data_IF_756993121531
#
_entry.id   IF_756993121531
#
_cell.length_a   1.000
_cell.length_b   1.000
_cell.length_c   1.000
_cell.angle_alpha   90.00
_cell.angle_beta   90.00
_cell.angle_gamma   90.00
#
_symmetry.space_group_name_H-M   'P 1'
#
loop_
_entity.id
_entity.type
_entity.pdbx_description
1 polymer ?
#
# COMPACT_ATOMS: atom_id res chain seq x y z
N UNK A 1 31.17 8.20 9.45
CA UNK A 1 32.03 6.32 9.56
C UNK A 1 31.16 5.76 10.51
N UNK A 2 30.53 4.79 10.58
CA UNK A 2 30.29 4.06 12.03
C UNK A 2 30.25 3.04 11.52
N UNK A 3 31.05 1.87 12.28
CA UNK A 3 31.76 0.54 12.35
C UNK A 3 30.81 -0.51 12.88
N UNK A 4 30.32 -1.54 12.74
CA UNK A 4 29.35 -2.39 13.12
C UNK A 4 30.26 -3.43 12.75
N UNK A 5 29.55 -4.62 13.71
CA UNK A 5 30.29 -5.75 13.30
C UNK A 5 28.51 -6.86 13.18
N UNK A 6 28.85 -7.66 11.49
CA UNK A 6 27.82 -8.19 11.23
C UNK A 6 28.67 -9.68 10.77
N UNK A 7 28.03 -10.57 11.47
CA UNK A 7 28.46 -12.20 11.19
C UNK A 7 30.07 -12.22 10.84
N UNK A 8 30.85 -11.47 11.93
CA UNK A 8 32.46 -11.66 12.12
C UNK A 8 32.98 -11.20 11.35
N UNK A 9 32.11 -10.09 10.20
CA UNK A 9 32.65 -9.05 9.59
C UNK A 9 32.62 -7.62 9.83
N UNK A 10 33.94 -6.65 10.06
CA UNK A 10 33.55 -5.62 9.81
C UNK A 10 32.92 -4.98 8.56
N UNK A 11 31.66 -4.11 9.06
CA UNK A 11 31.37 -3.61 7.77
C UNK A 11 31.10 -1.90 8.39
N UNK A 12 31.42 -0.97 7.43
CA UNK A 12 31.17 0.48 7.83
C UNK A 12 30.18 0.96 7.13
N UNK A 13 29.41 1.87 7.77
CA UNK A 13 28.54 2.74 7.04
C UNK A 13 29.69 4.31 6.90
N UNK A 14 29.45 4.58 5.60
CA UNK A 14 30.24 5.21 5.11
C UNK A 14 29.24 6.55 4.45
N UNK A 15 29.23 8.21 4.57
CA UNK A 15 28.56 8.55 4.03
C UNK A 15 29.16 8.90 2.46
N UNK A 16 28.97 9.10 1.48
CA UNK A 16 28.99 9.34 0.06
C UNK A 16 28.84 10.87 -0.17
N UNK A 17 29.46 12.04 0.35
CA UNK A 17 29.35 13.25 0.12
C UNK A 17 28.62 13.70 -1.42
N UNK A 18 29.82 13.16 -2.32
CA UNK A 18 29.15 13.40 -3.82
C UNK A 18 27.77 13.18 -3.73
N UNK A 19 27.22 12.19 -3.53
CA UNK A 19 25.98 11.56 -3.67
C UNK A 19 25.06 11.72 -2.35
N UNK A 20 25.36 11.98 -1.80
CA UNK A 20 24.46 12.52 -0.45
C UNK A 20 23.81 11.03 0.11
N UNK A 21 24.45 9.62 0.00
CA UNK A 21 24.09 9.02 0.91
C UNK A 21 25.05 7.93 1.57
N UNK A 22 24.67 7.05 2.25
CA UNK A 22 25.64 6.38 3.23
C UNK A 22 24.92 5.11 2.43
N UNK A 23 26.46 4.27 2.23
CA UNK A 23 26.97 3.21 1.49
C UNK A 23 27.99 2.44 2.75
N UNK A 24 27.22 0.84 2.31
CA UNK A 24 27.98 -0.20 3.20
C UNK A 24 29.14 -1.20 2.74
N UNK A 25 29.94 -0.93 3.17
CA UNK A 25 31.32 -1.64 2.52
C UNK A 25 31.60 -2.18 3.55
N UNK A 26 32.10 -3.32 2.94
CA UNK A 26 32.69 -5.16 4.11
C UNK A 26 34.06 -4.94 3.46
N UNK A 27 35.01 -5.01 4.30
CA UNK A 27 36.50 -5.25 4.55
C UNK A 27 36.99 -3.71 4.31
N UNK A 28 38.64 -4.31 4.31
CA UNK A 28 39.41 -2.61 4.51
C UNK A 28 40.11 -2.61 2.75
N UNK A 29 39.71 -3.26 2.09
CA UNK A 29 40.40 -2.85 1.18
C UNK A 29 39.26 -1.91 0.24
N UNK A 30 38.09 -2.12 0.82
CA UNK A 30 37.08 -1.42 -0.44
C UNK A 30 37.13 0.32 0.51
N UNK A 31 37.94 0.48 1.83
CA UNK A 31 38.20 1.40 2.58
C UNK A 31 38.95 2.26 1.79
N UNK A 32 39.69 1.80 1.26
CA UNK A 32 41.31 2.42 0.48
C UNK A 32 41.23 3.05 -0.68
N UNK A 33 40.20 2.42 -1.27
CA UNK A 33 39.63 3.31 -2.44
C UNK A 33 39.03 4.30 -1.90
N UNK A 34 38.39 4.60 -0.74
CA UNK A 34 37.85 5.75 -0.55
C UNK A 34 38.98 7.19 0.25
N UNK A 35 39.85 6.54 0.18
CA UNK A 35 40.81 7.47 0.88
C UNK A 35 41.42 8.21 -0.63
N UNK A 36 41.00 7.65 -1.80
CA UNK A 36 41.51 8.63 -2.82
C UNK A 36 40.61 9.72 -3.21
N UNK A 37 39.32 9.81 -2.62
CA UNK A 37 38.11 10.42 -2.61
C UNK A 37 38.20 11.93 -1.81
N UNK A 38 39.08 12.23 -1.37
CA UNK A 38 39.19 13.36 -0.35
C UNK A 38 38.40 13.40 0.14
N UNK A 39 38.64 13.11 1.36
CA UNK A 39 37.83 13.14 3.17
C UNK A 39 37.86 15.12 3.22
N UNK A 40 37.28 15.57 2.81
CA UNK A 40 36.36 16.88 3.23
C UNK A 40 36.77 17.17 4.82
N UNK A 41 37.52 18.24 4.83
CA UNK A 41 38.11 18.58 6.30
C UNK A 41 36.66 18.56 7.34
N UNK A 42 36.89 17.93 8.94
CA UNK A 42 35.74 18.24 9.50
C UNK A 42 34.79 19.54 9.82
N UNK A 43 35.64 20.49 9.65
CA UNK A 43 35.19 22.11 9.65
C UNK A 43 34.08 21.75 8.21
N UNK A 44 34.36 21.00 6.91
CA UNK A 44 33.50 21.59 6.15
C UNK A 44 31.96 19.93 6.33
N UNK A 45 32.45 18.83 7.01
CA UNK A 45 31.45 17.86 7.45
C UNK A 45 30.11 18.89 8.42
N UNK A 46 30.94 19.68 9.55
CA UNK A 46 30.30 20.19 10.37
C UNK A 46 29.65 21.37 9.70
N UNK A 47 29.76 22.05 9.00
CA UNK A 47 28.99 23.14 8.11
C UNK A 47 28.36 22.41 7.39
N UNK A 48 28.18 21.07 6.34
CA UNK A 48 27.22 20.45 5.68
C UNK A 48 26.14 20.00 7.09
N UNK A 49 26.62 19.20 7.69
CA UNK A 49 25.82 18.80 9.01
C UNK A 49 24.74 19.90 9.60
N UNK A 50 25.25 21.14 9.65
CA UNK A 50 24.65 22.18 10.50
C UNK A 50 23.83 22.61 9.80
N UNK A 51 24.48 23.05 8.18
CA UNK A 51 23.03 23.55 7.26
C UNK A 51 22.03 22.10 6.77
N UNK A 52 22.19 21.15 7.01
CA UNK A 52 20.90 20.18 6.57
C UNK A 52 20.34 20.01 8.10
N UNK A 53 21.04 20.01 9.58
CA UNK A 53 20.19 20.72 10.51
C UNK A 53 19.28 21.82 10.49
N UNK A 54 19.61 22.79 9.67
CA UNK A 54 19.12 24.22 9.73
C UNK A 54 17.96 24.23 8.34
N UNK A 55 18.62 23.11 7.08
CA UNK A 55 16.92 22.78 6.18
C UNK A 55 16.60 22.06 7.00
N UNK A 56 16.38 21.02 7.79
CA UNK A 56 15.51 20.33 8.24
C UNK A 56 14.15 20.97 9.11
N UNK A 57 14.84 21.75 9.88
CA UNK A 57 14.55 22.54 10.83
C UNK A 57 13.07 23.36 10.30
N UNK A 58 13.80 24.26 9.15
CA UNK A 58 13.34 25.27 8.47
C UNK A 58 11.78 24.73 7.37
N UNK A 59 12.36 23.73 7.26
CA UNK A 59 10.98 22.47 6.65
C UNK A 59 10.41 21.68 7.23
N UNK A 60 10.31 21.27 8.71
CA UNK A 60 9.54 20.27 9.34
C UNK A 60 8.09 21.21 9.36
N UNK A 61 7.72 22.20 9.47
CA UNK A 61 6.44 23.00 9.65
C UNK A 61 6.06 23.25 8.15
N UNK A 62 6.69 23.18 7.24
CA UNK A 62 6.69 23.35 5.59
C UNK A 62 6.20 22.35 5.06
N UNK A 63 4.56 22.24 4.54
CA UNK A 63 3.99 21.47 3.75
C UNK A 63 4.63 21.71 2.33
N UNK A 64 5.19 20.80 1.41
CA UNK A 64 6.11 21.09 0.30
C UNK A 64 5.08 21.04 -0.61
N UNK A 65 4.60 19.50 -0.52
CA UNK A 65 3.32 19.13 -1.49
C UNK A 65 2.39 19.42 -2.46
N UNK A 66 2.37 20.53 -1.34
CA UNK A 66 0.67 21.19 -1.24
C UNK A 66 1.22 22.19 -2.46
N UNK A 67 2.19 22.69 -2.29
CA UNK A 67 2.84 24.13 -3.13
C UNK A 67 3.42 23.09 -4.72
N UNK A 68 3.68 22.02 -4.91
CA UNK A 68 4.02 21.63 -5.93
C UNK A 68 2.64 20.78 -7.09
N UNK A 69 1.42 20.81 -6.59
CA UNK A 69 0.43 20.22 -6.70
C UNK A 69 -0.32 21.20 -7.81
N UNK A 70 -0.93 20.02 -8.65
CA UNK A 70 -1.74 21.04 -9.49
C UNK A 70 -3.24 20.84 -9.11
N UNK A 71 -3.15 20.02 -7.67
CA UNK A 71 -4.31 20.06 -7.02
C UNK A 71 -4.61 20.61 -5.38
N UNK A 72 -5.35 21.55 -5.14
CA UNK A 72 -5.68 22.46 -4.08
C UNK A 72 -6.29 21.41 -2.62
N UNK A 73 -5.67 20.83 -1.97
CA UNK A 73 -5.69 20.28 -1.10
C UNK A 73 -6.94 20.67 -0.11
N UNK A 74 -8.10 19.65 0.32
CA UNK A 74 -9.01 19.92 0.97
C UNK A 74 -8.45 20.01 2.92
N UNK A 75 -8.83 20.78 3.68
CA UNK A 75 -8.72 20.87 5.14
C UNK A 75 -8.06 19.67 5.95
N UNK A 76 -9.23 18.68 5.80
CA UNK A 76 -9.03 16.72 6.16
C UNK A 76 -7.38 16.93 5.78
N UNK A 77 -7.04 16.88 4.23
CA UNK A 77 -6.36 16.02 3.27
C UNK A 77 -4.65 16.65 4.14
N UNK A 78 -4.75 18.43 3.97
CA UNK A 78 -3.82 18.79 5.21
C UNK A 78 -3.55 18.30 6.36
N UNK A 79 -4.56 18.00 6.98
CA UNK A 79 -4.45 17.65 8.57
C UNK A 79 -3.65 15.79 8.25
N UNK A 80 -4.07 15.27 7.73
CA UNK A 80 -3.85 14.04 7.41
C UNK A 80 -2.48 13.80 6.77
N UNK A 81 -2.25 14.90 6.08
CA UNK A 81 -0.63 15.10 5.50
C UNK A 81 0.43 15.35 6.70
N UNK A 82 -0.11 16.76 7.56
CA UNK A 82 0.47 16.98 8.48
C UNK A 82 0.85 15.99 9.78
N UNK A 83 -0.33 14.95 10.12
CA UNK A 83 -0.05 13.99 10.87
C UNK A 83 0.86 12.81 10.42
N UNK A 84 0.43 12.84 9.26
CA UNK A 84 1.56 11.32 8.75
C UNK A 84 3.13 12.40 8.57
N UNK A 85 3.73 13.42 8.49
CA UNK A 85 4.49 14.01 8.42
C UNK A 85 5.38 14.20 10.30
N UNK A 86 4.55 14.38 10.96
CA UNK A 86 4.91 14.47 12.37
C UNK A 86 5.50 13.30 13.18
N UNK A 87 5.57 12.47 12.25
CA UNK A 87 5.95 10.77 12.99
C UNK A 87 7.44 10.29 12.22
N UNK A 88 8.53 10.22 12.87
CA UNK A 88 9.42 9.55 12.28
C UNK A 88 9.42 8.08 11.57
N UNK A 89 8.33 7.57 11.84
CA UNK A 89 7.71 6.33 11.03
C UNK A 89 7.00 6.12 10.36
N UNK A 90 6.66 6.31 9.49
CA UNK A 90 5.37 6.37 8.59
C UNK A 90 4.48 4.74 8.47
N UNK A 91 3.59 4.05 10.07
CA UNK A 91 2.86 2.96 9.34
C UNK A 91 1.46 3.56 10.03
N UNK A 92 0.70 4.16 9.08
CA UNK A 92 -0.46 4.36 9.28
C UNK A 92 -1.36 3.72 8.57
N UNK A 93 -3.01 4.04 9.28
CA UNK A 93 -4.16 3.45 8.43
C UNK A 93 -4.89 4.73 8.16
N UNK A 94 -5.13 5.07 6.96
CA UNK A 94 -6.05 5.70 6.72
C UNK A 94 -7.63 5.11 6.07
N UNK A 95 -8.39 5.24 7.64
CA UNK A 95 -9.53 4.99 7.45
C UNK A 95 -10.92 5.93 6.83
N UNK A 96 -10.26 6.74 6.90
CA UNK A 96 -11.27 7.74 6.04
C UNK A 96 -12.59 7.18 5.41
N UNK A 97 -13.67 7.56 5.37
CA UNK A 97 -15.04 7.18 5.06
C UNK A 97 -14.85 7.56 3.31
N UNK A 98 -15.56 6.78 2.40
CA UNK A 98 -15.56 6.44 1.23
C UNK A 98 -15.89 8.12 0.26
N UNK A 99 -14.99 8.41 -0.40
CA UNK A 99 -15.18 9.45 -1.44
C UNK A 99 -14.85 10.82 -0.69
N UNK A 100 -13.99 10.84 0.50
CA UNK A 100 -12.99 11.99 1.02
C UNK A 100 -11.83 12.08 0.46
N UNK A 101 -11.28 11.03 -0.35
CA UNK A 101 -9.95 11.30 -1.50
C UNK A 101 -8.70 11.04 -0.37
N UNK A 102 -8.80 9.23 0.19
CA UNK A 102 -8.03 8.12 0.56
C UNK A 102 -6.99 8.23 -0.57
N UNK A 103 -6.96 8.39 -1.79
CA UNK A 103 -6.01 8.37 -2.96
C UNK A 103 -5.19 9.61 -3.10
N UNK A 104 -5.91 10.98 -3.35
CA UNK A 104 -5.37 12.22 -2.65
C UNK A 104 -4.67 12.22 -1.78
N UNK A 105 -4.68 11.42 -0.78
CA UNK A 105 -4.32 11.83 0.87
C UNK A 105 -2.97 11.03 0.86
N UNK A 106 -3.13 9.86 -0.04
CA UNK A 106 -1.91 8.90 -0.39
C UNK A 106 -1.18 9.69 -0.89
N UNK A 107 -1.52 10.38 -2.52
CA UNK A 107 -0.68 11.11 -3.22
C UNK A 107 0.34 12.11 -2.62
N UNK A 108 -0.37 13.20 -1.67
CA UNK A 108 0.17 14.32 -0.72
C UNK A 108 1.26 13.62 -0.26
N UNK A 109 1.18 12.61 0.71
CA UNK A 109 2.21 11.79 1.48
C UNK A 109 3.27 11.04 0.55
N UNK A 110 3.02 10.38 -0.65
CA UNK A 110 3.96 9.86 -1.57
C UNK A 110 4.74 11.44 -1.83
N UNK A 111 4.20 12.21 -2.75
CA UNK A 111 4.71 13.78 -3.24
C UNK A 111 5.72 14.30 -1.85
N UNK A 112 5.41 14.68 -0.73
CA UNK A 112 6.00 15.08 0.35
C UNK A 112 7.16 14.31 0.77
N UNK A 113 7.35 13.03 0.53
CA UNK A 113 7.74 11.94 1.10
C UNK A 113 9.45 12.24 0.21
N UNK A 114 9.18 12.28 -1.06
CA UNK A 114 9.65 12.24 -2.46
C UNK A 114 10.49 13.39 -2.18
N UNK A 115 9.98 14.87 -2.10
CA UNK A 115 10.63 16.09 -2.67
C UNK A 115 11.28 16.11 -1.18
N UNK A 116 11.22 15.40 0.53
CA UNK A 116 12.45 15.34 0.69
C UNK A 116 13.20 14.08 1.25
N UNK A 117 13.53 13.82 -0.04
CA UNK A 117 14.04 12.58 -0.51
C UNK A 117 14.11 11.54 0.38
N UNK A 118 12.98 10.84 1.25
CA UNK A 118 13.03 9.92 2.11
C UNK A 118 12.53 8.51 1.70
N UNK A 119 12.03 8.76 0.23
CA UNK A 119 11.59 7.50 -0.86
C UNK A 119 12.05 8.01 -2.41
N UNK A 120 11.85 6.83 -3.07
CA UNK A 120 12.35 6.49 -3.77
C UNK A 120 11.44 5.25 -5.03
N UNK A 121 11.24 4.21 -4.34
CA UNK A 121 11.05 3.15 -4.86
C UNK A 121 9.46 3.08 -3.94
N UNK A 122 8.95 2.49 -4.61
CA UNK A 122 6.92 2.35 -3.96
C UNK A 122 6.55 1.74 -4.58
N UNK A 123 5.50 1.11 -4.28
CA UNK A 123 4.86 -0.23 -4.28
C UNK A 123 3.41 0.08 -3.89
N UNK A 124 2.68 0.11 -4.75
CA UNK A 124 0.85 0.39 -4.83
C UNK A 124 0.12 -1.22 -4.94
N UNK A 125 -0.36 -1.89 -3.87
CA UNK A 125 -0.64 -2.94 -4.10
C UNK A 125 -2.48 -2.51 -3.86
N UNK A 126 -2.93 -2.89 -5.24
CA UNK A 126 -4.79 -2.38 -5.05
C UNK A 126 -5.43 -3.52 -5.47
N UNK A 127 -6.73 -3.43 -5.24
CA UNK A 127 -7.70 -4.07 -6.22
C UNK A 127 -7.52 -4.18 -7.59
N UNK A 128 -8.14 -5.06 -8.43
CA UNK A 128 -7.34 -5.40 -10.02
C UNK A 128 -8.43 -4.06 -10.63
N UNK A 129 -9.72 -3.66 -9.92
CA UNK A 129 -11.03 -2.69 -10.62
C UNK A 129 -10.20 -1.39 -10.36
N UNK A 130 -9.24 -0.99 -9.17
CA UNK A 130 -8.83 0.18 -8.63
C UNK A 130 -7.51 0.46 -9.10
N UNK A 131 -6.56 -0.27 -10.20
CA UNK A 131 -4.93 -0.20 -10.37
C UNK A 131 -5.01 0.97 -11.27
N UNK A 132 -5.85 0.62 -12.70
CA UNK A 132 -5.80 1.91 -13.46
C UNK A 132 -6.45 3.56 -13.07
N UNK A 133 -7.66 3.78 -12.00
CA UNK A 133 -7.28 4.38 -11.57
C UNK A 133 -6.30 4.87 -10.40
N UNK A 134 -5.75 4.44 -9.73
CA UNK A 134 -4.31 4.48 -9.39
C UNK A 134 -3.17 5.24 -10.18
N UNK A 135 -3.34 4.74 -11.39
CA UNK A 135 -2.63 4.85 -12.50
C UNK A 135 -2.42 6.59 -12.65
N UNK A 136 -3.98 6.97 -13.10
CA UNK A 136 -4.76 8.06 -13.42
C UNK A 136 -4.45 9.13 -12.92
N UNK A 137 -4.99 9.02 -11.16
CA UNK A 137 -5.02 9.50 -10.04
C UNK A 137 -3.39 10.41 -9.89
N UNK A 138 -2.94 9.20 -9.56
CA UNK A 138 -1.05 9.50 -9.64
C UNK A 138 -0.43 10.55 -10.54
N UNK A 139 -0.69 10.67 -11.86
CA UNK A 139 -0.35 10.85 -12.88
C UNK A 139 -1.19 12.77 -12.98
N UNK A 140 -2.43 12.48 -13.42
CA UNK A 140 -3.30 13.41 -13.32
C UNK A 140 -2.97 15.19 -12.33
N UNK A 141 -3.01 14.42 -10.95
CA UNK A 141 -3.17 15.58 -9.72
C UNK A 141 -1.43 15.19 -9.25
N UNK A 142 -0.56 14.52 -9.23
CA UNK A 142 0.38 14.82 -8.66
C UNK A 142 2.02 14.23 -9.84
N UNK A 143 1.25 14.58 -11.22
CA UNK A 143 2.59 14.21 -12.18
C UNK A 143 3.28 12.83 -12.50
N UNK A 144 3.54 12.03 -11.50
CA UNK A 144 4.23 10.58 -10.89
C UNK A 144 3.68 9.81 -11.62
N UNK A 145 4.91 8.89 -12.42
CA UNK A 145 4.51 8.18 -12.83
C UNK A 145 4.65 6.61 -12.66
N UNK A 146 3.22 5.58 -12.71
CA UNK A 146 3.62 4.75 -11.84
C UNK A 146 3.59 3.51 -12.96
N UNK A 147 4.24 2.34 -12.95
CA UNK A 147 4.25 1.30 -13.95
C UNK A 147 3.24 0.71 -13.39
N UNK A 148 1.80 0.54 -14.13
CA UNK A 148 1.27 -0.80 -13.93
C UNK A 148 1.92 -2.43 -14.50
N UNK A 149 1.82 -3.24 -13.43
CA UNK A 149 2.53 -4.44 -14.11
C UNK A 149 1.34 -5.40 -13.63
N UNK A 150 1.04 -6.36 -14.91
CA UNK A 150 -0.05 -7.01 -14.53
C UNK A 150 0.69 -8.72 -14.89
N UNK A 151 -0.06 -9.45 -14.44
CA UNK A 151 0.61 -11.15 -14.57
C UNK A 151 0.50 -11.55 -15.50
N UNK A 152 0.68 -11.15 -16.56
CA UNK A 152 1.35 -11.90 -17.87
C UNK A 152 2.66 -10.74 -18.12
N UNK A 153 2.89 -9.16 -17.71
CA UNK A 153 3.46 -9.01 -18.08
C UNK A 153 4.99 -9.12 -17.10
N UNK A 154 4.92 -9.93 -15.74
CA UNK A 154 5.64 -10.67 -15.16
C UNK A 154 6.28 -11.37 -15.93
N UNK A 155 5.96 -12.45 -16.77
CA UNK A 155 6.73 -13.46 -17.31
C UNK A 155 7.14 -13.05 -18.30
N UNK A 156 6.62 -11.68 -19.31
CA UNK A 156 7.07 -11.05 -20.21
C UNK A 156 8.44 -10.47 -19.60
N UNK A 157 8.11 -9.79 -18.44
CA UNK A 157 10.14 -8.69 -17.55
C UNK A 157 10.58 -10.09 -17.88
N UNK A 158 10.42 -11.29 -17.15
CA UNK A 158 11.17 -12.36 -16.42
C UNK A 158 11.74 -12.75 -17.95
N UNK A 159 11.20 -13.31 -19.08
CA UNK A 159 12.01 -13.46 -20.23
C UNK A 159 12.92 -12.64 -20.57
N UNK A 160 12.55 -11.42 -21.15
CA UNK A 160 13.71 -10.09 -21.37
C UNK A 160 14.90 -10.37 -20.06
N UNK A 161 14.74 -10.36 -18.91
CA UNK A 161 15.60 -10.21 -18.01
C UNK A 161 16.37 -11.62 -17.72
N UNK A 162 16.11 -12.36 -17.96
CA UNK A 162 16.84 -14.09 -17.84
C UNK A 162 17.01 -14.91 -19.17
N UNK A 163 16.76 -14.41 -19.96
CA UNK A 163 16.88 -14.89 -21.51
C UNK A 163 17.82 -14.41 -21.45
N UNK A 164 18.85 -15.35 -22.58
CA UNK A 164 20.22 -15.08 -23.07
C UNK A 164 20.49 -14.35 -24.57
N UNK A 165 19.11 -14.12 -25.10
CA UNK A 165 18.90 -13.19 -26.18
C UNK A 165 17.23 -12.57 -26.23
N UNK A 166 17.96 -10.99 -25.66
CA UNK A 166 16.64 -10.41 -25.11
C UNK A 166 16.53 -9.28 -26.39
N UNK A 167 14.81 -9.44 -27.14
CA UNK A 167 14.63 -8.94 -28.31
C UNK A 167 14.83 -6.59 -28.12
N UNK A 168 15.73 -6.90 -28.38
CA UNK A 168 16.04 -5.38 -28.03
C UNK A 168 15.32 -4.04 -28.36
N UNK A 169 14.20 -4.88 -29.71
CA UNK A 169 13.26 -4.06 -29.61
C UNK A 169 11.99 -3.43 -28.67
N UNK A 170 11.59 -4.78 -27.66
CA UNK A 170 10.84 -4.65 -26.70
C UNK A 170 11.25 -3.74 -25.57
N UNK A 171 12.92 -4.44 -25.19
CA UNK A 171 13.44 -3.27 -24.11
C UNK A 171 13.42 -1.89 -24.49
N UNK A 172 13.72 -1.80 -25.75
CA UNK A 172 13.27 -0.15 -26.01
C UNK A 172 12.50 -0.02 -26.28
N UNK A 173 10.96 -0.60 -26.12
CA UNK A 173 9.63 0.02 -26.17
C UNK A 173 9.22 -0.09 -24.98
N UNK A 174 9.76 -0.47 -23.77
CA UNK A 174 9.52 -0.62 -22.63
C UNK A 174 10.44 0.41 -21.66
N UNK A 175 11.30 1.13 -22.37
CA UNK A 175 12.37 1.87 -21.96
C UNK A 175 13.20 1.06 -20.57
N UNK A 176 13.29 -0.16 -19.96
CA UNK A 176 13.80 -0.78 -19.28
C UNK A 176 15.45 -0.25 -18.76
N UNK A 177 15.64 0.31 -17.98
CA UNK A 177 17.13 0.51 -17.61
C UNK A 177 17.99 -1.13 -17.44
N UNK A 178 19.10 -1.26 -18.02
CA UNK A 178 19.94 -2.28 -18.38
C UNK A 178 20.91 -2.51 -17.34
N UNK A 179 20.46 -2.04 -15.68
CA UNK A 179 21.38 -2.15 -14.76
C UNK A 179 20.88 -2.83 -13.78
N UNK A 180 21.27 -3.74 -13.41
CA UNK A 180 21.23 -4.99 -12.33
C UNK A 180 20.02 -5.89 -12.79
N UNK A 181 21.20 -7.42 -13.00
CA UNK A 181 20.10 -8.54 -13.66
C UNK A 181 19.57 -9.34 -12.38
N UNK A 182 19.31 -8.90 -10.88
CA UNK A 182 19.20 -10.09 -9.90
C UNK A 182 17.28 -9.84 -9.60
N UNK A 183 16.85 -8.88 -9.54
CA UNK A 183 15.29 -8.73 -9.61
C UNK A 183 14.10 -8.22 -10.46
N UNK A 184 13.41 -8.34 -10.92
CA UNK A 184 12.32 -7.57 -12.08
C UNK A 184 12.03 -7.05 -11.60
N UNK A 185 11.37 -6.79 -10.15
CA UNK A 185 10.51 -5.50 -9.32
C UNK A 185 11.71 -4.53 -9.17
N UNK A 186 13.17 -4.49 -9.31
CA UNK A 186 13.54 -3.68 -9.50
C UNK A 186 13.93 -2.57 -10.82
N UNK A 187 13.24 -2.96 -11.60
CA UNK A 187 13.30 -2.45 -13.40
C UNK A 187 12.60 -1.27 -13.07
N UNK A 188 12.22 -0.99 -12.16
CA UNK A 188 11.17 0.65 -12.09
C UNK A 188 10.77 0.98 -10.87
N UNK A 189 10.98 2.39 -10.65
CA UNK A 189 11.21 2.69 -8.96
C UNK A 189 9.63 2.69 -8.42
N UNK A 190 8.66 2.85 -9.29
CA UNK A 190 7.11 3.46 -8.80
C UNK A 190 6.25 2.15 -9.24
N UNK A 191 5.48 1.37 -9.26
CA UNK A 191 4.88 -0.03 -9.16
C UNK A 191 3.44 0.14 -8.71
N UNK A 192 2.59 -0.29 -9.25
CA UNK A 192 0.84 -0.73 -8.94
C UNK A 192 0.95 -2.04 -9.39
N UNK A 193 0.59 -3.20 -8.49
CA UNK A 193 0.27 -4.31 -8.57
C UNK A 193 -1.21 -4.48 -8.01
N UNK A 194 -1.97 -5.36 -9.24
CA UNK A 194 -2.99 -6.46 -8.25
C UNK A 194 -3.12 -7.17 -6.78
N UNK A 195 -3.33 -6.77 -5.43
CA UNK A 195 -3.27 -7.82 -4.88
C UNK A 195 -3.38 -9.28 -5.41
N UNK A 196 -4.25 -9.48 -6.24
CA UNK A 196 -4.53 -11.40 -6.66
C UNK A 196 -3.22 -11.93 -7.30
N UNK A 197 -2.32 -10.70 -8.25
CA UNK A 197 -1.54 -11.27 -9.00
C UNK A 197 -0.52 -11.56 -8.26
N UNK A 198 -0.01 -11.30 -7.13
CA UNK A 198 1.48 -11.20 -6.26
C UNK A 198 1.08 -12.14 -5.26
N UNK A 199 -0.14 -12.19 -4.53
CA UNK A 199 -0.36 -13.07 -3.40
C UNK A 199 0.10 -14.44 -3.38
N UNK A 200 0.83 -15.09 -2.22
CA UNK A 200 1.42 -16.78 -2.49
C UNK A 200 0.46 -17.52 -3.01
N UNK A 201 0.69 -18.73 -3.60
CA UNK A 201 -0.41 -19.65 -4.40
C UNK A 201 -0.49 -20.85 -2.82
N UNK A 202 -1.13 -21.61 -2.43
CA UNK A 202 -0.64 -22.44 -1.62
C UNK A 202 -0.82 -23.82 -2.18
N UNK A 203 -2.62 -24.02 -3.10
CA UNK A 203 -2.71 -25.36 -3.92
C UNK A 203 -3.14 -24.74 -4.88
N UNK A 204 -2.99 -25.52 -6.21
CA UNK A 204 -3.68 -25.64 -7.60
C UNK A 204 -3.81 -26.76 -8.18
N UNK A 205 -5.45 -27.27 -8.84
CA UNK A 205 -5.51 -28.17 -9.65
C UNK A 205 -4.58 -28.77 -10.54
N UNK A 206 -3.53 -29.66 -10.62
CA UNK A 206 -3.03 -29.76 -11.92
C UNK A 206 -1.69 -29.29 -11.91
N UNK A 207 -1.06 -28.60 -10.92
CA UNK A 207 0.09 -28.11 -10.49
C UNK A 207 1.18 -29.17 -9.52
N UNK A 208 2.37 -29.25 -9.86
CA UNK A 208 2.93 -30.08 -8.61
C UNK A 208 3.78 -28.42 -7.63
N UNK A 209 3.98 -29.21 -6.67
CA UNK A 209 4.72 -28.38 -5.46
C UNK A 209 6.09 -27.61 -6.50
N UNK A 210 6.58 -28.07 -6.81
CA UNK A 210 7.67 -27.47 -7.67
C UNK A 210 7.17 -25.86 -8.18
N UNK A 211 6.41 -26.26 -9.54
CA UNK A 211 5.17 -25.55 -9.97
C UNK A 211 5.06 -24.19 -8.94
N UNK A 212 4.20 -24.43 -8.49
CA UNK A 212 3.58 -23.69 -7.05
C UNK A 212 5.00 -22.67 -6.47
N UNK A 213 5.90 -23.34 -6.06
CA UNK A 213 7.51 -22.75 -5.42
C UNK A 213 8.05 -21.76 -6.51
N UNK A 214 7.85 -22.22 -7.71
CA UNK A 214 8.78 -21.43 -8.54
C UNK A 214 7.47 -20.26 -9.00
N UNK A 215 6.68 -20.39 -9.15
CA UNK A 215 5.43 -19.29 -9.21
C UNK A 215 5.55 -18.05 -8.01
N UNK A 216 5.46 -18.86 -6.68
CA UNK A 216 5.77 -17.81 -5.83
C UNK A 216 7.30 -16.79 -5.68
N UNK A 217 8.12 -17.77 -6.01
CA UNK A 217 9.16 -17.10 -5.81
C UNK A 217 9.55 -15.94 -7.03
N UNK A 218 9.08 -16.27 -8.18
CA UNK A 218 8.73 -15.09 -9.46
C UNK A 218 7.77 -14.04 -8.63
N UNK A 219 6.89 -14.34 -8.41
CA UNK A 219 5.25 -13.06 -8.06
C UNK A 219 5.55 -12.40 -6.79
N UNK A 220 5.98 -13.30 -5.65
CA UNK A 220 5.67 -13.12 -4.33
C UNK A 220 7.18 -12.77 -3.70
N UNK A 221 7.88 -13.69 -3.38
CA UNK A 221 9.35 -13.68 -2.65
C UNK A 221 10.03 -12.51 -3.45
N UNK A 222 10.39 -12.42 -4.73
CA UNK A 222 11.10 -11.36 -5.37
C UNK A 222 10.63 -10.35 -5.32
N UNK A 223 9.00 -10.06 -5.39
CA UNK A 223 8.20 -8.87 -4.72
C UNK A 223 8.62 -8.23 -3.50
N UNK A 224 8.65 -8.85 -2.74
CA UNK A 224 9.19 -8.84 -1.16
C UNK A 224 10.52 -8.14 -0.99
N UNK A 225 11.04 -9.03 -1.06
CA UNK A 225 12.60 -8.35 -1.44
C UNK A 225 13.68 -7.79 -2.53
N UNK A 226 12.57 -6.66 -3.13
CA UNK A 226 12.97 -5.58 -4.12
C UNK A 226 13.24 -4.22 -3.17
N UNK A 227 13.52 -4.29 -2.37
CA UNK A 227 13.84 -3.09 -1.08
C UNK A 227 13.18 -1.66 -2.04
N UNK A 228 11.29 -2.10 -1.22
CA UNK A 228 10.57 -1.16 -1.21
C UNK A 228 10.88 -0.13 0.03
N UNK A 229 10.56 1.28 -0.41
CA UNK A 229 10.51 2.59 0.73
C UNK A 229 9.66 2.35 1.16
N UNK A 230 8.76 2.63 0.13
CA UNK A 230 7.07 2.68 0.91
C UNK A 230 6.28 1.75 -0.50
N UNK A 231 5.54 0.83 0.79
CA UNK A 231 4.25 0.20 0.43
C UNK A 231 3.18 0.44 1.02
N UNK A 232 1.91 0.94 0.15
CA UNK A 232 0.34 1.47 0.32
C UNK A 232 0.12 0.08 -0.10
N UNK A 233 -1.07 -0.52 0.51
CA UNK A 233 -2.03 -0.88 0.30
C UNK A 233 -3.20 -0.92 0.17
N UNK A 234 -4.19 -0.92 -0.72
CA UNK A 234 -5.34 -0.26 -0.74
C UNK A 234 -6.84 -0.98 -0.96
N UNK A 235 -7.69 -1.10 0.14
CA UNK A 235 -9.03 -2.02 0.09
C UNK A 235 -8.27 -2.91 1.36
N UNK A 236 -7.30 -2.64 2.40
CA UNK A 236 -6.60 -3.37 3.36
C UNK A 236 -7.69 -4.44 4.13
N UNK A 237 -9.24 -3.73 4.16
CA UNK A 237 -9.48 -5.05 4.90
C UNK A 237 -9.41 -6.04 4.16
N UNK A 238 -9.78 -6.31 2.95
CA UNK A 238 -8.71 -7.20 2.56
C UNK A 238 -8.20 -8.55 2.80
N UNK A 239 -7.07 -7.74 3.64
CA UNK A 239 -6.03 -8.90 4.02
C UNK A 239 -6.46 -9.55 5.71
N UNK A 240 -8.17 -8.83 5.75
CA UNK A 240 -7.93 -9.68 7.10
C UNK A 240 -9.11 -10.71 7.60
N UNK A 241 -9.39 -10.88 5.96
CA UNK A 241 -10.88 -12.08 5.94
C UNK A 241 -10.61 -13.66 6.44
N UNK A 242 -11.24 -14.56 5.97
CA UNK A 242 -11.49 -15.93 5.71
C UNK A 242 -10.36 -16.86 4.97
N UNK A 243 -10.61 -18.10 5.37
CA UNK A 243 -9.65 -18.96 4.10
C UNK A 243 -8.52 -18.64 2.85
N UNK A 244 -9.79 -17.60 2.08
CA UNK A 244 -9.12 -17.17 0.81
C UNK A 244 -7.74 -16.00 1.54
N UNK A 245 -8.36 -15.47 2.23
CA UNK A 245 -7.21 -14.43 2.97
C UNK A 245 -5.98 -14.56 3.55
N UNK A 246 -5.93 -15.70 3.85
CA UNK A 246 -4.45 -16.46 4.52
C UNK A 246 -3.29 -15.81 3.78
N UNK A 247 -3.54 -15.96 2.09
CA UNK A 247 -2.59 -15.68 1.19
C UNK A 247 -2.36 -13.97 1.22
N UNK A 248 -3.49 -13.41 1.22
CA UNK A 248 -3.63 -11.46 1.42
C UNK A 248 -2.95 -11.61 2.83
N UNK A 249 -3.13 -12.23 3.52
CA UNK A 249 -2.54 -11.39 5.05
C UNK A 249 -0.84 -11.81 5.00
N UNK A 250 -0.73 -13.16 4.38
CA UNK A 250 0.66 -13.40 3.97
C UNK A 250 1.16 -12.28 3.39
N UNK A 251 1.12 -12.01 2.41
CA UNK A 251 1.45 -11.10 1.13
C UNK A 251 1.34 -9.85 2.42
N UNK A 252 0.61 -8.81 3.16
CA UNK A 252 0.33 -8.06 3.73
C UNK A 252 1.84 -8.33 5.09
N UNK A 253 1.93 -9.11 5.64
CA UNK A 253 2.74 -9.42 6.61
C UNK A 253 4.07 -9.20 6.11
N UNK A 254 4.07 -9.98 5.03
CA UNK A 254 5.82 -9.62 4.52
C UNK A 254 6.03 -8.35 4.05
N UNK A 255 5.32 -7.78 3.26
CA UNK A 255 5.46 -6.13 2.71
C UNK A 255 5.85 -5.58 3.65
N UNK A 256 5.03 -5.37 4.87
CA UNK A 256 4.59 -4.77 5.85
C UNK A 256 6.36 -4.89 7.43
N UNK A 257 6.64 -5.84 6.62
CA UNK A 257 7.67 -6.81 7.82
C UNK A 257 9.10 -6.08 7.02
N UNK A 258 9.14 -6.02 6.05
CA UNK A 258 10.56 -5.91 4.92
C UNK A 258 10.16 -4.47 4.43
N UNK A 259 9.19 -3.12 4.83
CA UNK A 259 9.41 -2.02 3.78
C UNK A 259 9.37 -1.24 5.61
N UNK A 260 10.29 0.16 5.01
CA UNK A 260 9.82 0.91 6.51
C UNK A 260 8.79 1.81 6.92
N UNK A 261 8.08 2.47 5.46
CA UNK A 261 6.95 3.28 5.34
C UNK A 261 6.05 2.71 4.74
N UNK A 262 5.04 2.21 5.66
CA UNK A 262 3.68 1.68 5.45
C UNK A 262 2.30 2.68 5.43
N UNK A 263 1.49 2.38 4.34
CA UNK A 263 0.11 2.93 4.48
C UNK A 263 -1.21 1.78 4.04
N UNK A 264 -1.83 1.71 4.81
CA UNK A 264 -3.07 1.29 4.50
C UNK A 264 -4.22 1.78 4.38
N UNK A 265 -4.97 1.69 2.87
CA UNK A 265 -5.99 2.54 3.08
C UNK A 265 -7.35 1.51 3.04
N UNK A 266 -8.42 1.79 3.95
CA UNK A 266 -9.62 1.40 3.44
C UNK A 266 -10.77 2.37 4.51
N UNK A 267 -12.18 2.33 3.84
CA UNK A 267 -13.17 2.83 4.30
C UNK A 267 -13.48 2.25 5.49
N UNK A 268 -13.68 1.12 6.11
CA UNK A 268 -13.99 0.27 6.62
C UNK A 268 -12.93 -0.62 7.36
N UNK A 269 -12.44 -0.31 8.50
CA UNK A 269 -11.01 -1.35 9.21
C UNK A 269 -11.82 -1.94 10.16
N UNK A 270 -13.17 -2.08 10.53
CA UNK A 270 -13.93 -2.66 11.47
C UNK A 270 -15.31 -3.28 10.65
N UNK A 271 -14.76 -4.54 10.33
CA UNK A 271 -16.10 -4.99 9.34
C UNK A 271 -16.81 -6.07 10.44
N UNK A 272 -17.21 -5.37 11.60
CA UNK A 272 -18.15 -6.40 12.85
C UNK A 272 -17.38 -7.63 13.47
N UNK A 273 -16.01 -7.99 12.90
CA UNK A 273 -15.15 -8.81 13.89
C UNK A 273 -13.85 -8.09 14.26
N UNK A 274 -13.48 -7.95 15.94
CA UNK A 274 -12.67 -8.03 16.09
C UNK A 274 -10.97 -7.99 15.79
N UNK A 275 -11.19 -9.35 15.27
CA UNK A 275 -10.11 -10.22 14.79
C UNK A 275 -9.69 -10.12 13.81
N UNK A 276 -10.48 -9.53 13.17
CA UNK A 276 -9.96 -8.90 11.80
C UNK A 276 -9.39 -7.95 11.38
N UNK A 277 -9.86 -6.60 12.72
CA UNK A 277 -9.54 -5.43 13.03
C UNK A 277 -7.69 -5.46 14.17
N UNK A 278 -7.67 -6.35 14.37
CA UNK A 278 -6.51 -7.04 15.19
C UNK A 278 -5.45 -6.98 13.96
N UNK A 279 -5.70 -7.97 13.28
CA UNK A 279 -5.18 -8.79 12.66
C UNK A 279 -4.11 -7.01 10.83
N UNK A 280 -5.27 -6.44 11.21
CA UNK A 280 -5.18 -4.83 10.02
C UNK A 280 -3.66 -4.54 10.88
N UNK A 281 -4.15 -4.26 12.54
CA UNK A 281 -3.68 -3.35 13.44
C UNK A 281 -1.83 -4.19 13.23
N UNK A 282 -1.85 -5.35 13.62
CA UNK A 282 -0.73 -5.53 13.98
C UNK A 282 0.02 -5.96 12.52
N UNK A 283 -0.38 -5.69 11.26
CA UNK A 283 0.62 -4.94 10.10
C UNK A 283 1.29 -3.91 9.87
N UNK A 284 0.89 -2.93 11.20
CA UNK A 284 1.61 -1.67 11.26
C UNK A 284 2.16 -2.18 12.28
N UNK A 285 2.03 -2.74 13.63
CA UNK A 285 3.06 -2.48 14.55
C UNK A 285 2.69 -4.06 14.92
N UNK A 286 3.13 -4.98 15.29
CA UNK A 286 2.85 -6.50 15.44
C UNK A 286 3.23 -6.85 17.35
N UNK A 287 4.30 -5.94 17.38
CA UNK A 287 3.97 -5.53 18.93
C UNK A 287 3.29 -5.18 20.04
N UNK A 288 2.71 -4.18 19.64
CA UNK A 288 1.36 -3.15 19.95
C UNK A 288 0.38 -4.04 20.24
N UNK A 289 -0.02 -4.73 18.79
CA UNK A 289 -1.48 -5.30 18.55
C UNK A 289 -1.38 -6.78 17.92
N UNK A 290 -1.20 -7.56 19.47
CA UNK A 290 -1.19 -8.81 19.92
C UNK A 290 -2.34 -9.59 19.68
N UNK A 291 -3.62 -8.76 21.17
CA UNK A 291 -4.28 -9.45 21.06
C UNK A 291 -6.04 -7.85 21.16
N UNK A 292 -7.21 -8.86 22.11
CA UNK A 292 -8.24 -7.82 21.62
C UNK A 292 -7.90 -6.48 23.02
N UNK A 293 -7.14 -6.89 23.79
CA UNK A 293 -7.06 -5.73 25.13
C UNK A 293 -6.17 -4.83 24.50
N UNK A 294 -5.39 -4.80 23.49
CA UNK A 294 -4.52 -3.96 22.53
C UNK A 294 -5.37 -2.57 22.25
N UNK A 295 -6.57 -3.12 21.61
CA UNK A 295 -7.91 -1.97 20.89
C UNK A 295 -8.18 -0.92 22.10
N UNK A 296 -7.28 -0.09 22.86
CA UNK A 296 -7.46 1.17 23.43
C UNK A 296 -7.07 2.39 22.04
N UNK A 297 -7.99 2.69 22.60
CA UNK A 297 -8.28 4.21 21.63
C UNK A 297 -6.74 5.36 21.77
N UNK A 298 -6.42 5.31 23.13
CA UNK A 298 -4.60 5.95 23.07
C UNK A 298 -4.16 4.69 22.11
N UNK A 299 -3.56 3.32 22.22
CA UNK A 299 -3.00 3.08 21.05
C UNK A 299 -3.44 2.86 19.78
N UNK A 300 -4.40 3.36 19.52
CA UNK A 300 -5.40 3.44 18.48
C UNK A 300 -4.67 4.58 17.72
N UNK A 301 -4.85 5.62 18.46
CA UNK A 301 -4.49 7.36 17.72
C UNK A 301 -3.21 7.77 16.96
N UNK A 302 -1.89 6.75 17.35
CA UNK A 302 -0.98 7.37 16.17
C UNK A 302 -1.04 6.47 15.17
N UNK A 303 -1.77 5.61 15.16
CA UNK A 303 -2.16 4.86 14.17
C UNK A 303 -2.94 4.75 13.03
N UNK A 304 -4.13 5.40 13.31
CA UNK A 304 -5.19 5.75 12.62
C UNK A 304 -5.31 7.08 12.42
N UNK A 305 -5.69 7.39 10.58
CA UNK A 305 -6.50 8.89 10.32
C UNK A 305 -8.07 7.99 10.31
N UNK A 306 -8.70 9.21 10.74
CA UNK A 306 -10.15 8.76 10.34
C UNK A 306 -11.11 10.47 10.36
N UNK A 307 -11.14 10.80 9.16
CA UNK A 307 -12.04 12.01 8.80
C UNK A 307 -13.95 11.03 8.47
N UNK A 308 -14.49 11.60 8.96
CA UNK A 308 -16.02 11.44 8.30
C UNK A 308 -16.56 12.44 7.65
N UNK A 309 -17.53 12.34 6.64
CA UNK A 309 -18.05 13.44 6.07
C UNK A 309 -19.20 14.76 6.45
N UNK A 310 -19.36 14.11 7.59
CA UNK A 310 -20.56 15.08 8.69
C UNK A 310 -19.14 16.68 9.20
N UNK A 311 -17.86 16.52 9.02
CA UNK A 311 -17.26 17.24 10.29
C UNK A 311 -16.41 17.63 8.81
N UNK A 312 -16.24 16.94 8.21
CA UNK A 312 -15.79 18.16 6.76
C UNK A 312 -15.67 19.02 6.19
N UNK A 313 -14.90 20.05 5.98
CA UNK A 313 -15.53 21.42 5.75
C UNK A 313 -14.17 21.99 4.51
N UNK A 314 -14.78 22.46 3.37
CA UNK A 314 -14.31 23.18 2.29
C UNK A 314 -12.96 24.21 3.01
N UNK A 315 -12.55 24.99 1.61
CA UNK A 315 -11.63 26.06 1.90
C UNK A 315 -12.15 27.11 2.50
N UNK A 316 -13.48 27.28 2.75
CA UNK A 316 -13.96 28.32 3.13
C UNK A 316 -14.48 28.31 4.36
N UNK A 317 -14.26 27.05 4.88
CA UNK A 317 -15.13 26.32 6.28
C UNK A 317 -16.55 26.11 6.41
N UNK A 318 -16.98 26.13 5.46
CA UNK A 318 -18.14 25.44 4.94
C UNK A 318 -18.41 24.14 5.03
N UNK A 319 -19.64 23.23 5.75
CA UNK A 319 -19.77 21.97 5.15
C UNK A 319 -19.50 21.44 3.64
N UNK A 320 -18.64 20.49 3.90
CA UNK A 320 -18.49 19.89 2.09
C UNK A 320 -19.08 19.33 2.09
N UNK A 321 -20.33 18.59 2.60
CA UNK A 321 -21.16 17.51 2.66
C UNK A 321 -22.44 17.79 2.75
N UNK A 322 -23.82 17.96 2.71
CA UNK A 322 -24.91 17.93 3.21
C UNK A 322 -25.57 17.38 4.35
N UNK A 323 -26.03 17.56 4.99
CA UNK A 323 -26.61 16.65 6.06
C UNK A 323 -27.29 15.53 5.21
N UNK A 324 -27.14 14.06 5.66
CA UNK A 324 -27.57 12.92 5.00
C UNK A 324 -28.70 12.50 6.29
N UNK A 325 -29.80 13.16 5.85
CA UNK A 325 -30.78 12.22 6.05
C UNK A 325 -31.76 11.20 5.96
N UNK A 326 -31.86 10.10 6.82
CA UNK A 326 -32.40 9.07 5.69
C UNK A 326 -33.99 8.53 6.64
N UNK A 327 -34.74 8.73 5.88
CA UNK A 327 -35.95 8.76 6.07
C UNK A 327 -36.67 6.87 5.69
N UNK A 328 -37.02 5.85 6.85
CA UNK A 328 -37.65 5.02 6.39
C UNK A 328 -39.38 5.63 6.43
N UNK A 329 -39.50 4.97 5.02
CA UNK A 329 -40.73 4.71 4.30
C UNK A 329 -41.31 3.34 4.46
N UNK A 330 -42.06 2.77 5.17
CA UNK A 330 -42.53 1.45 5.05
C UNK A 330 -43.70 1.51 3.77
N UNK A 331 -43.26 0.30 2.65
CA UNK A 331 -44.29 0.30 1.89
C UNK A 331 -45.41 -0.47 2.44
N UNK A 332 -46.69 -0.12 2.62
CA UNK A 332 -47.41 -1.23 3.25
C UNK A 332 -48.44 -1.55 2.18
N UNK A 333 -48.79 -3.14 1.50
CA UNK A 333 -50.14 -2.98 0.94
C UNK A 333 -51.33 -2.38 1.00
N UNK A 334 -51.73 -1.78 -0.11
CA UNK A 334 -53.41 -0.71 0.23
C UNK A 334 -54.69 -1.50 0.30
N UNK A 335 -54.39 -3.32 -0.58
CA UNK A 335 -55.56 -3.48 -0.54
C UNK A 335 -54.86 -5.28 -0.32
N UNK A 336 -55.56 -5.87 0.85
CA UNK A 336 -55.29 -7.81 1.18
C UNK A 336 -55.26 -8.55 -0.15
N UNK A 337 -54.71 -9.20 -0.37
CA UNK A 337 -54.21 -9.89 -1.44
C UNK A 337 -54.01 -9.33 -2.59
N UNK A 338 -53.99 -8.09 -3.11
CA UNK A 338 -53.27 -7.71 -4.24
C UNK A 338 -52.36 -8.16 -4.78
N UNK A 339 -52.50 -8.30 -5.97
CA UNK A 339 -51.46 -9.03 -7.50
C UNK A 339 -49.72 -8.85 -6.59
N UNK A 340 -49.66 -7.54 -6.30
CA UNK A 340 -48.27 -7.60 -6.41
C UNK A 340 -47.95 -8.44 -4.54
N UNK A 341 -48.61 -8.29 -3.92
CA UNK A 341 -48.69 -9.03 -2.21
C UNK A 341 -48.71 -10.85 -3.01
N UNK A 342 -49.16 -11.11 -3.38
CA UNK A 342 -49.41 -12.36 -4.56
C UNK A 342 -47.79 -12.74 -4.92
N UNK A 343 -47.95 -11.84 -5.72
CA UNK A 343 -46.38 -11.70 -6.55
C UNK A 343 -45.61 -12.02 -5.62
N UNK A 344 -44.98 -11.05 -4.63
CA UNK A 344 -44.14 -11.31 -3.21
C UNK A 344 -44.12 -12.41 -2.73
N UNK A 345 -45.06 -12.79 -2.81
CA UNK A 345 -45.57 -14.34 -1.38
C UNK A 345 -44.97 -14.96 -2.30
N UNK A 346 -45.38 -15.68 -3.68
CA UNK A 346 -45.25 -16.57 -4.26
C UNK A 346 -43.05 -16.50 -4.38
N UNK A 347 -42.91 -15.36 -5.21
CA UNK A 347 -41.25 -15.03 -5.32
C UNK A 347 -40.47 -15.33 -3.67
N UNK A 348 -40.59 -14.89 -2.07
CA UNK A 348 -40.21 -15.00 -0.84
C UNK A 348 -40.20 -16.71 -0.63
N UNK A 349 -41.33 -17.60 -1.29
CA UNK A 349 -41.89 -18.89 -1.25
C UNK A 349 -40.81 -19.49 -2.09
N UNK A 350 -40.57 -19.32 -3.39
CA UNK A 350 -39.68 -19.71 -4.51
C UNK A 350 -38.34 -19.74 -3.86
N UNK A 351 -37.76 -18.28 -3.73
CA UNK A 351 -36.48 -18.70 -3.13
C UNK A 351 -36.34 -18.95 -1.66
N UNK A 352 -37.20 -19.23 -0.94
CA UNK A 352 -36.75 -19.75 0.30
C UNK A 352 -36.90 -21.44 0.24
N UNK A 353 -37.35 -22.26 -0.81
CA UNK A 353 -37.59 -22.96 -0.74
C UNK A 353 -36.35 -23.97 -2.17
N UNK A 354 -36.22 -22.92 -2.85
CA UNK A 354 -34.73 -23.01 -3.21
C UNK A 354 -33.33 -22.93 -2.62
N UNK A 355 -33.60 -22.09 -1.99
CA UNK A 355 -32.31 -21.97 -1.36
C UNK A 355 -32.28 -23.02 -0.34
N UNK A 356 -33.29 -23.74 0.81
CA UNK A 356 -32.98 -24.63 1.35
C UNK A 356 -32.48 -26.04 0.81
N UNK A 357 -33.37 -25.90 -0.77
CA UNK A 357 -33.12 -27.02 -1.81
C UNK A 357 -31.25 -27.35 -1.88
N UNK A 358 -30.93 -25.87 -2.38
CA UNK A 358 -29.44 -25.75 -2.84
C UNK A 358 -28.84 -26.00 -1.25
N UNK A 359 -29.14 -25.67 -0.42
CA UNK A 359 -28.11 -25.87 1.56
C UNK A 359 -28.44 -27.67 1.41
N UNK A 360 -29.59 -28.12 1.58
CA UNK A 360 -29.55 -29.71 1.44
C UNK A 360 -28.43 -30.67 0.29
N UNK A 361 -28.62 -30.04 -0.99
CA UNK A 361 -27.98 -30.47 -1.79
C UNK A 361 -26.51 -29.93 -2.05
N UNK A 362 -25.87 -28.66 -1.03
CA UNK A 362 -24.89 -29.03 -1.22
C UNK A 362 -23.91 -27.98 -2.27
N UNK A 363 -24.78 -27.70 -2.81
CA UNK A 363 -24.91 -26.65 -4.08
C UNK A 363 -24.55 -25.51 -3.48
N UNK A 364 -23.53 -24.91 -2.85
CA UNK A 364 -24.08 -23.28 -2.17
C UNK A 364 -23.41 -22.94 -3.04
N UNK A 365 -22.95 -22.38 -4.47
CA UNK A 365 -22.83 -21.51 -4.91
C UNK A 365 -24.07 -21.14 -5.42
N UNK A 366 -25.20 -22.36 -5.61
CA UNK A 366 -26.68 -21.30 -6.06
C UNK A 366 -27.53 -21.04 -4.62
N UNK A 367 -26.96 -21.62 -3.65
CA UNK A 367 -27.90 -20.70 -2.79
C UNK A 367 -27.37 -19.13 -2.67
N UNK A 368 -26.33 -19.15 -2.87
CA UNK A 368 -25.47 -17.53 -2.92
C UNK A 368 -26.20 -17.27 -3.97
N UNK A 369 -26.35 -17.42 -5.21
CA UNK A 369 -27.76 -16.50 -6.29
C UNK A 369 -28.99 -16.31 -5.89
N UNK A 370 -29.42 -17.22 -5.14
CA UNK A 370 -30.78 -16.91 -4.62
C UNK A 370 -31.26 -16.13 -3.34
N UNK A 371 -29.50 -15.06 -2.74
CA UNK A 371 -29.81 -14.03 -1.85
C UNK A 371 -29.64 -12.84 -2.32
#
# INVERSE_FOLDING_TARGET
MEEHTLWDQKVYDVWITSENRVEKFTGEDDLISLEKVGLDSASKVRYITAAARIKSELTKDLLLAPLEGSLIPLPHQLHTLKKAMSSDRLRLMLADEVGLGKTIEAGLIIKELKLRGHIKRILIVAPAGLTNQWVSEMQVHFSEKFHLIFSDDIKALRRIYYNEDPDLKTLKKLKIPTKDKKNIWGIFDQIIVSMDSVKPMGQRRGWTKEKINEYNQERFNSLIFADWDLVIIDEAHKLAGSSETMARFQLGKELTGNTPYILLLTATPHQGKTSHFIRLMSLLDEETFIDRTSIEQSKLKPFIIRNEKRKTIDNDGNPLFKPRVTKLKPIRWTTKDSLQEQLYTEVTEYVKTEYNRAMKEKRTYIGFLMV
#
